data_IF_432066252448
#
_entry.id   IF_432066252448
#
_cell.length_a   1.000
_cell.length_b   1.000
_cell.length_c   1.000
_cell.angle_alpha   90.00
_cell.angle_beta   90.00
_cell.angle_gamma   90.00
#
_symmetry.space_group_name_H-M   'P 1'
#
loop_
_entity.id
_entity.type
_entity.pdbx_description
1 polymer ?
#
# COMPACT_ATOMS: atom_id res chain seq x y z
N UNK A 1 18.47 -14.93 17.83
CA UNK A 1 17.56 -14.05 17.27
C UNK A 1 17.54 -12.82 17.71
N UNK A 2 17.90 -11.04 17.05
CA UNK A 2 17.62 -10.46 17.80
C UNK A 2 16.43 -9.82 18.11
N UNK A 3 15.63 -9.31 18.89
CA UNK A 3 13.97 -8.77 18.85
C UNK A 3 14.15 -7.88 19.89
N UNK A 4 13.50 -6.49 19.60
CA UNK A 4 13.28 -5.15 20.61
C UNK A 4 12.14 -4.90 19.90
N UNK A 5 11.51 -4.30 20.90
CA UNK A 5 10.11 -3.78 20.59
C UNK A 5 10.58 -2.12 21.44
N UNK A 6 10.42 -0.89 20.99
CA UNK A 6 10.53 0.08 21.51
C UNK A 6 9.41 1.55 21.08
N UNK A 7 8.93 1.86 22.42
CA UNK A 7 7.61 2.49 22.98
C UNK A 7 8.37 4.31 23.37
N UNK A 8 8.34 4.85 22.27
CA UNK A 8 8.24 6.49 22.72
C UNK A 8 6.93 7.24 23.09
N UNK A 9 7.32 8.16 24.30
CA UNK A 9 6.04 8.69 24.95
C UNK A 9 6.25 9.64 25.28
N UNK A 10 5.82 11.12 25.17
CA UNK A 10 6.00 12.53 25.66
C UNK A 10 5.80 12.66 27.32
N UNK A 11 6.65 13.26 28.24
CA UNK A 11 6.79 13.26 29.33
C UNK A 11 6.54 14.93 29.53
N UNK A 12 6.63 15.35 30.84
CA UNK A 12 6.55 16.60 31.48
C UNK A 12 6.00 18.15 30.34
N UNK A 13 4.96 17.62 30.06
CA UNK A 13 4.45 18.56 28.93
C UNK A 13 4.97 18.91 27.75
N UNK A 14 5.48 17.31 27.34
CA UNK A 14 6.41 17.46 25.88
C UNK A 14 7.88 17.89 25.77
N UNK A 15 8.09 18.71 27.50
CA UNK A 15 9.39 18.88 26.90
C UNK A 15 10.15 17.87 27.38
N UNK A 16 10.09 16.64 27.70
CA UNK A 16 10.68 15.17 27.68
C UNK A 16 9.94 14.07 26.51
N UNK A 17 11.33 13.35 26.04
CA UNK A 17 10.58 11.86 25.27
C UNK A 17 11.39 11.07 26.34
N UNK A 18 10.10 9.98 26.38
CA UNK A 18 10.43 8.80 27.49
C UNK A 18 10.68 7.50 26.51
N UNK A 19 12.10 6.46 26.31
CA UNK A 19 11.76 5.74 25.68
C UNK A 19 11.94 4.44 26.57
N UNK A 20 10.65 3.31 25.87
CA UNK A 20 10.78 2.18 26.70
C UNK A 20 11.59 1.30 25.81
N UNK A 21 11.99 -0.05 26.15
CA UNK A 21 12.04 -1.02 25.28
C UNK A 21 11.45 -2.24 25.86
N UNK A 22 11.31 -3.33 25.21
CA UNK A 22 11.37 -4.53 25.43
C UNK A 22 12.39 -5.39 24.57
N UNK A 23 13.02 -6.29 25.13
CA UNK A 23 14.18 -7.56 24.93
C UNK A 23 14.56 -8.35 25.43
N UNK A 24 15.53 -8.85 25.39
CA UNK A 24 15.66 -10.10 26.59
C UNK A 24 16.47 -9.63 27.03
N UNK A 25 15.90 -10.26 28.54
CA UNK A 25 16.59 -9.69 29.85
C UNK A 25 17.58 -10.83 30.34
N UNK A 26 17.66 -11.96 30.40
CA UNK A 26 18.72 -13.23 29.95
C UNK A 26 20.01 -12.97 28.97
N UNK A 27 21.20 -13.72 29.56
CA UNK A 27 22.14 -13.50 28.19
C UNK A 27 22.06 -14.50 27.20
N UNK A 28 21.51 -15.80 27.74
CA UNK A 28 20.85 -16.61 26.93
C UNK A 28 19.37 -16.50 25.99
N UNK A 29 19.36 -15.36 26.03
CA UNK A 29 17.91 -14.85 25.18
C UNK A 29 16.60 -15.60 25.36
N UNK A 30 16.31 -15.84 26.61
CA UNK A 30 14.95 -16.85 27.15
C UNK A 30 13.72 -16.32 27.48
N UNK A 31 13.99 -15.07 27.78
CA UNK A 31 12.93 -14.24 28.52
C UNK A 31 12.87 -13.10 27.73
N UNK A 32 11.54 -12.52 27.69
CA UNK A 32 11.55 -11.35 27.06
C UNK A 32 10.84 -10.40 27.59
N UNK A 33 11.28 -9.23 28.11
CA UNK A 33 10.55 -8.40 28.73
C UNK A 33 11.45 -6.88 28.78
N UNK A 34 10.83 -5.68 29.40
CA UNK A 34 11.36 -4.83 29.97
C UNK A 34 12.48 -4.95 29.83
N UNK A 35 13.41 -4.13 29.11
CA UNK A 35 14.91 -4.17 28.67
C UNK A 35 15.71 -2.56 28.95
N UNK A 36 15.11 -1.80 28.75
CA UNK A 36 15.56 -0.44 28.93
C UNK A 36 14.59 0.29 29.54
N UNK A 37 14.99 1.31 30.10
CA UNK A 37 14.08 2.88 29.68
C UNK A 37 14.94 4.00 30.07
N UNK A 38 14.80 4.86 28.99
CA UNK A 38 15.25 6.06 28.61
C UNK A 38 14.97 7.82 28.50
N UNK A 39 15.64 8.73 28.47
CA UNK A 39 15.09 9.69 28.87
C UNK A 39 15.95 10.38 27.70
N UNK A 40 14.87 11.12 26.64
CA UNK A 40 15.43 11.87 25.36
C UNK A 40 15.21 13.83 26.14
N UNK A 41 15.75 15.07 25.89
CA UNK A 41 15.95 16.45 26.36
C UNK A 41 16.18 16.74 25.69
N UNK A 42 15.54 17.99 24.81
CA UNK A 42 16.10 18.76 23.84
C UNK A 42 17.14 20.25 24.52
N UNK A 43 18.56 20.13 24.15
CA UNK A 43 19.09 21.31 24.76
C UNK A 43 19.83 22.43 24.16
N UNK A 44 18.91 23.22 24.15
CA UNK A 44 18.68 24.52 23.26
C UNK A 44 20.38 24.80 22.42
N UNK A 45 21.93 24.51 23.70
CA UNK A 45 22.74 25.65 23.30
C UNK A 45 23.46 24.68 22.63
N UNK A 46 23.29 23.47 22.13
CA UNK A 46 24.10 22.59 21.10
C UNK A 46 22.90 22.38 20.28
N UNK A 47 21.89 22.76 20.15
CA UNK A 47 21.03 22.44 19.01
C UNK A 47 20.21 20.66 18.70
N UNK A 48 20.70 20.32 20.21
CA UNK A 48 20.57 18.98 19.86
C UNK A 48 19.81 17.96 21.01
N UNK A 49 18.94 16.85 20.97
CA UNK A 49 18.66 16.02 22.21
C UNK A 49 19.73 15.46 22.95
N UNK A 50 19.90 15.25 23.93
CA UNK A 50 20.77 15.04 24.60
C UNK A 50 19.82 13.34 25.23
N UNK A 51 20.35 12.10 25.30
CA UNK A 51 19.93 10.99 25.81
C UNK A 51 20.34 10.10 26.88
N UNK A 52 19.63 9.34 27.68
CA UNK A 52 20.16 8.54 28.02
C UNK A 52 19.51 7.31 28.29
N UNK A 53 19.73 5.95 28.10
CA UNK A 53 19.19 4.98 27.86
C UNK A 53 20.31 4.14 29.36
N UNK A 54 18.85 3.53 30.58
CA UNK A 54 19.29 2.58 31.22
C UNK A 54 18.71 1.62 31.39
N UNK A 55 19.73 0.42 31.44
CA UNK A 55 20.05 -1.01 30.95
C UNK A 55 19.58 -1.84 31.92
N UNK A 56 18.24 -2.96 31.66
CA UNK A 56 18.59 -4.39 33.59
C UNK A 56 19.91 -4.18 33.98
N UNK A 57 20.88 -4.49 33.09
CA UNK A 57 22.34 -5.00 33.65
C UNK A 57 22.97 -3.83 34.43
N UNK A 58 22.28 -2.76 34.73
CA UNK A 58 22.93 -1.87 35.12
C UNK A 58 23.95 -0.81 34.40
N UNK A 59 23.83 -0.67 32.79
CA UNK A 59 24.39 -0.38 31.70
C UNK A 59 23.78 0.92 31.63
N UNK A 60 24.83 2.17 31.31
CA UNK A 60 23.83 3.00 30.80
C UNK A 60 24.89 3.73 29.86
N UNK A 61 23.95 3.91 28.74
CA UNK A 61 24.55 4.86 27.41
C UNK A 61 23.77 6.18 27.42
N UNK A 62 24.70 6.71 27.16
CA UNK A 62 24.20 8.32 27.02
C UNK A 62 24.73 8.86 25.34
N UNK A 63 24.29 9.72 24.74
CA UNK A 63 24.49 10.51 23.63
C UNK A 63 23.89 11.34 22.85
N UNK A 64 23.76 11.77 21.95
CA UNK A 64 23.09 13.28 20.96
C UNK A 64 22.86 12.43 20.53
N UNK A 65 21.03 13.48 19.77
CA UNK A 65 20.09 12.58 18.49
C UNK A 65 20.84 14.36 17.83
N UNK A 66 20.98 14.19 16.88
CA UNK A 66 20.29 15.70 15.73
C UNK A 66 19.56 15.15 14.90
N UNK A 67 18.90 15.84 14.34
CA UNK A 67 18.20 15.78 12.63
C UNK A 67 18.76 17.41 11.98
N UNK A 68 18.59 16.46 10.66
CA UNK A 68 19.27 16.95 9.49
C UNK A 68 18.02 16.80 8.56
N UNK A 69 17.36 17.83 8.03
CA UNK A 69 16.28 17.62 7.48
C UNK A 69 15.30 16.67 8.05
N UNK A 70 15.10 15.95 7.41
CA UNK A 70 13.80 14.61 7.77
C UNK A 70 14.91 13.36 8.35
N UNK A 71 16.03 13.48 8.79
CA UNK A 71 17.23 12.27 8.91
C UNK A 71 17.34 12.56 10.24
N UNK A 72 17.37 11.46 10.97
CA UNK A 72 18.22 11.35 12.48
C UNK A 72 19.13 10.68 12.99
N UNK A 73 20.12 11.09 13.69
CA UNK A 73 21.37 10.91 13.91
C UNK A 73 21.87 10.71 15.52
N UNK A 74 21.46 9.48 15.65
CA UNK A 74 21.97 9.12 16.99
C UNK A 74 23.38 9.08 17.20
N UNK A 75 24.33 9.58 17.93
CA UNK A 75 25.64 9.47 18.62
C UNK A 75 25.54 9.34 19.74
N UNK A 76 26.60 8.15 19.82
CA UNK A 76 27.01 7.83 21.11
C UNK A 76 27.95 6.94 21.69
N UNK A 77 28.78 6.58 22.73
CA UNK A 77 30.39 5.90 23.15
C UNK A 77 29.70 4.48 23.03
N UNK A 78 30.39 3.55 22.21
CA UNK A 78 30.30 1.90 22.63
C UNK A 78 31.73 1.01 22.96
N UNK A 79 31.48 1.27 24.12
CA UNK A 79 33.07 0.74 24.52
C UNK A 79 34.04 2.24 24.32
N UNK A 80 34.87 2.09 23.35
CA UNK A 80 36.03 2.70 22.99
C UNK A 80 35.37 3.23 21.54
N UNK A 81 34.39 2.86 20.92
CA UNK A 81 34.27 3.14 19.87
C UNK A 81 32.70 4.33 19.43
N UNK A 82 32.94 5.67 18.98
CA UNK A 82 31.56 6.22 18.59
C UNK A 82 31.08 5.72 17.58
N UNK A 83 29.62 5.32 18.20
CA UNK A 83 28.99 4.48 17.03
C UNK A 83 27.73 5.47 16.74
N UNK A 84 27.26 5.48 15.13
CA UNK A 84 25.85 6.29 15.11
C UNK A 84 24.85 5.23 13.99
N UNK A 85 23.69 5.81 14.71
CA UNK A 85 22.52 4.89 14.52
C UNK A 85 22.00 6.61 13.48
N UNK A 86 22.11 5.84 12.18
CA UNK A 86 21.57 6.97 10.88
C UNK A 86 20.45 6.36 10.74
N UNK A 87 19.06 7.05 11.10
CA UNK A 87 17.93 7.21 10.62
C UNK A 87 17.94 8.07 9.16
N UNK A 88 17.74 7.35 7.70
CA UNK A 88 17.66 8.26 6.54
C UNK A 88 16.60 8.16 5.88
N UNK A 89 16.31 9.44 5.90
CA UNK A 89 14.34 9.51 5.67
C UNK A 89 14.12 8.84 4.14
N UNK A 90 13.50 7.93 3.88
CA UNK A 90 13.33 7.90 1.77
C UNK A 90 11.41 8.44 1.65
N UNK A 91 11.11 7.50 2.57
CA UNK A 91 9.27 9.00 2.41
C UNK A 91 9.00 8.78 3.87
N UNK A 92 7.63 9.12 3.90
CA UNK A 92 6.42 9.13 4.78
C UNK A 92 6.36 7.42 5.78
N UNK A 93 6.42 6.57 5.19
CA UNK A 93 6.37 4.85 5.76
C UNK A 93 7.95 4.39 5.74
N UNK A 94 8.49 5.17 5.18
CA UNK A 94 9.90 3.94 5.09
C UNK A 94 11.53 5.56 5.54
N UNK A 95 12.24 4.53 6.41
CA UNK A 95 13.83 4.86 6.94
C UNK A 95 14.65 4.05 6.53
N UNK A 96 15.40 4.69 6.03
CA UNK A 96 16.98 3.65 5.78
C UNK A 96 17.76 3.38 7.10
N UNK A 97 17.85 2.64 8.06
CA UNK A 97 18.86 2.15 9.03
C UNK A 97 20.11 1.74 9.17
N UNK A 98 20.87 2.74 9.29
CA UNK A 98 22.47 2.41 9.27
C UNK A 98 23.26 2.29 10.53
N UNK A 99 23.89 1.46 10.95
CA UNK A 99 24.80 1.22 12.74
C UNK A 99 26.45 1.04 11.74
N UNK A 100 27.23 2.34 12.22
CA UNK A 100 27.96 2.65 12.21
C UNK A 100 28.92 3.36 12.96
N UNK A 101 30.57 3.53 12.15
CA UNK A 101 30.90 4.71 12.61
C UNK A 101 31.56 5.80 11.42
N UNK A 102 30.79 6.86 11.88
CA UNK A 102 30.63 7.88 10.69
C UNK A 102 31.20 9.25 11.48
N UNK A 103 31.90 10.31 10.42
CA UNK A 103 32.73 11.00 10.80
C UNK A 103 32.78 11.87 9.56
N UNK A 104 32.69 13.02 10.02
CA UNK A 104 32.97 14.01 8.49
C UNK A 104 31.74 13.98 7.24
N UNK A 105 30.59 13.31 7.49
CA UNK A 105 29.65 13.09 6.44
C UNK A 105 30.03 11.48 5.18
N UNK A 106 31.00 10.54 5.97
CA UNK A 106 31.24 9.62 5.18
C UNK A 106 31.56 8.40 6.86
N UNK A 107 30.92 7.13 6.10
CA UNK A 107 30.56 5.97 7.10
C UNK A 107 32.52 5.45 6.72
N UNK A 108 33.01 5.64 7.88
CA UNK A 108 34.72 4.54 7.92
C UNK A 108 34.00 3.32 7.95
N UNK A 109 33.40 2.54 8.62
CA UNK A 109 32.83 1.47 9.04
C UNK A 109 31.01 1.35 9.30
N UNK A 110 30.70 0.42 8.19
CA UNK A 110 29.15 -0.10 8.69
C UNK A 110 29.40 -1.35 9.64
N UNK A 111 28.16 -1.55 10.54
CA UNK A 111 28.05 -2.34 11.33
C UNK A 111 26.63 -3.37 10.68
N UNK A 112 25.57 -2.69 10.71
CA UNK A 112 24.79 -2.97 10.18
C UNK A 112 23.91 -1.54 9.16
N UNK A 113 23.21 -2.70 8.37
CA UNK A 113 22.56 -1.45 7.22
C UNK A 113 20.95 -2.18 6.98
N UNK A 114 19.66 -1.84 7.26
CA UNK A 114 18.66 -2.08 7.20
C UNK A 114 17.46 -1.24 6.85
N UNK A 115 16.13 -1.41 6.80
CA UNK A 115 15.39 -0.77 6.70
C UNK A 115 13.84 -0.81 7.47
N UNK A 116 13.70 0.40 8.05
CA UNK A 116 12.21 0.48 8.78
C UNK A 116 11.03 0.75 7.75
N UNK A 117 10.11 -0.07 7.51
CA UNK A 117 8.86 0.03 7.03
C UNK A 117 8.05 0.24 7.86
N UNK A 118 6.77 1.32 7.95
CA UNK A 118 5.45 1.53 8.54
C UNK A 118 5.23 -0.18 8.34
N UNK A 119 4.69 -0.65 9.50
CA UNK A 119 3.76 -1.79 8.90
C UNK A 119 2.27 -0.90 9.21
N UNK A 120 1.50 -1.05 8.38
CA UNK A 120 -0.02 -0.20 8.68
C UNK A 120 -0.49 -1.19 9.86
N UNK A 121 -0.76 0.12 10.56
CA UNK A 121 -2.04 -0.18 11.56
C UNK A 121 -3.28 -0.37 11.29
N UNK A 122 -3.96 -0.62 10.51
CA UNK A 122 -5.23 -0.64 9.65
C UNK A 122 -6.05 -1.92 9.25
N UNK A 123 -7.40 -1.10 8.68
CA UNK A 123 -7.75 -2.45 7.94
C UNK A 123 -7.81 -1.81 6.46
N UNK A 124 -6.70 -2.72 5.53
CA UNK A 124 -6.39 -2.85 4.56
C UNK A 124 -7.46 -3.29 3.68
N UNK A 125 -7.77 -2.92 2.62
CA UNK A 125 -9.23 -3.56 1.57
C UNK A 125 -8.40 -3.65 0.33
N UNK A 126 -9.12 -5.15 -0.47
CA UNK A 126 -8.43 -5.37 -1.74
C UNK A 126 -9.72 -5.29 -2.30
N UNK A 127 -9.60 -4.82 -3.85
CA UNK A 127 -10.73 -4.88 -4.48
C UNK A 127 -11.34 -6.39 -4.67
N UNK A 128 -12.34 -7.04 -4.02
CA UNK A 128 -12.79 -8.71 -4.50
C UNK A 128 -13.59 -8.98 -5.94
N UNK A 129 -14.80 -8.37 -5.69
CA UNK A 129 -15.51 -8.60 -6.72
C UNK A 129 -16.18 -7.11 -6.89
N UNK A 130 -16.75 -7.08 -8.52
CA UNK A 130 -17.98 -6.58 -8.66
C UNK A 130 -19.76 -7.25 -9.28
N UNK A 131 -20.62 -6.89 -8.72
CA UNK A 131 -21.77 -8.18 -8.77
C UNK A 131 -22.59 -7.15 -9.79
N UNK A 132 -23.18 -7.79 -10.99
CA UNK A 132 -24.28 -7.47 -11.94
C UNK A 132 -25.67 -8.31 -11.57
N UNK A 133 -26.66 -7.68 -11.48
CA UNK A 133 -27.88 -8.51 -11.51
C UNK A 133 -28.21 -8.49 -12.84
N UNK A 134 -28.20 -9.99 -13.17
CA UNK A 134 -29.01 -9.62 -14.88
C UNK A 134 -30.51 -10.57 -14.83
N UNK A 135 -30.90 -10.26 -15.94
CA UNK A 135 -32.00 -11.47 -16.46
C UNK A 135 -31.94 -12.77 -17.59
N UNK A 136 -30.36 -12.60 -18.35
CA UNK A 136 -30.65 -12.66 -19.87
C UNK A 136 -29.06 -13.57 -19.03
N UNK A 137 -28.76 -13.96 -18.29
CA UNK A 137 -27.37 -14.61 -17.70
C UNK A 137 -26.35 -14.74 -18.88
N UNK A 138 -27.06 -16.20 -19.72
CA UNK A 138 -26.49 -16.47 -20.98
C UNK A 138 -25.82 -15.45 -21.77
N UNK A 139 -26.46 -15.01 -22.15
CA UNK A 139 -26.04 -13.55 -23.32
C UNK A 139 -25.31 -12.95 -22.71
N UNK A 140 -25.53 -12.34 -21.74
CA UNK A 140 -24.61 -11.11 -20.74
C UNK A 140 -22.94 -12.25 -20.47
N UNK A 141 -23.48 -13.42 -19.44
CA UNK A 141 -22.16 -14.41 -19.27
C UNK A 141 -21.28 -14.58 -20.80
N UNK A 142 -21.82 -15.17 -21.81
CA UNK A 142 -20.98 -15.20 -23.67
C UNK A 142 -20.48 -13.75 -23.55
N UNK A 143 -21.10 -12.76 -23.66
CA UNK A 143 -20.49 -11.32 -23.96
C UNK A 143 -19.51 -10.89 -23.03
N UNK A 144 -19.06 -11.63 -22.06
CA UNK A 144 -17.77 -11.05 -20.97
C UNK A 144 -16.93 -12.27 -21.80
N UNK A 145 -17.39 -13.77 -21.79
CA UNK A 145 -16.34 -14.08 -22.16
C UNK A 145 -15.64 -14.44 -23.40
N UNK A 146 -16.75 -13.71 -24.69
CA UNK A 146 -16.38 -13.82 -25.86
C UNK A 146 -15.81 -12.69 -26.06
N UNK A 147 -16.46 -11.38 -26.09
CA UNK A 147 -15.88 -10.41 -26.15
C UNK A 147 -14.44 -9.72 -25.34
N UNK A 148 -14.96 -9.42 -23.98
CA UNK A 148 -13.89 -9.42 -23.10
C UNK A 148 -12.40 -10.41 -22.95
N UNK A 149 -12.80 -11.88 -23.34
CA UNK A 149 -12.03 -13.12 -22.84
C UNK A 149 -11.87 -12.66 -21.28
N UNK A 150 -12.73 -12.87 -20.67
CA UNK A 150 -12.50 -13.00 -19.66
C UNK A 150 -12.33 -14.61 -18.94
N UNK A 151 -11.73 -14.95 -18.43
CA UNK A 151 -12.04 -16.37 -17.74
C UNK A 151 -13.44 -16.47 -16.83
N UNK A 152 -13.85 -17.51 -17.45
CA UNK A 152 -15.11 -18.08 -16.22
C UNK A 152 -14.39 -18.68 -15.62
N UNK A 153 -15.24 -18.63 -14.39
CA UNK A 153 -14.80 -19.33 -12.61
C UNK A 153 -15.86 -19.86 -12.02
N UNK A 154 -15.70 -20.92 -11.23
CA UNK A 154 -16.97 -21.93 -11.30
C UNK A 154 -17.46 -20.88 -10.17
N UNK A 155 -18.94 -20.88 -9.34
CA UNK A 155 -19.32 -21.01 -8.40
C UNK A 155 -18.60 -21.76 -7.11
N UNK A 156 -18.44 -21.26 -6.07
CA UNK A 156 -18.35 -22.01 -5.12
C UNK A 156 -19.17 -23.65 -4.84
N UNK A 157 -20.85 -23.18 -4.93
CA UNK A 157 -21.33 -24.09 -4.43
C UNK A 157 -21.59 -24.66 -6.00
N UNK A 158 -21.14 -24.48 -7.13
CA UNK A 158 -22.07 -24.46 -8.57
C UNK A 158 -23.10 -24.60 -8.89
N UNK A 159 -23.61 -23.41 -7.85
CA UNK A 159 -25.34 -23.03 -7.83
C UNK A 159 -25.79 -22.72 -9.20
N UNK A 160 -27.23 -23.07 -9.90
CA UNK A 160 -27.36 -22.29 -10.86
C UNK A 160 -27.86 -20.86 -10.55
N UNK A 161 -27.64 -20.14 -11.88
CA UNK A 161 -28.25 -18.70 -11.57
C UNK A 161 -27.11 -17.75 -11.55
N UNK A 162 -26.17 -18.46 -11.49
CA UNK A 162 -24.54 -17.18 -11.42
C UNK A 162 -23.52 -17.85 -12.44
N UNK A 163 -23.10 -16.92 -12.73
CA UNK A 163 -21.49 -16.47 -13.82
C UNK A 163 -20.66 -15.83 -13.32
N UNK A 164 -19.86 -16.55 -13.02
CA UNK A 164 -18.15 -15.79 -12.35
C UNK A 164 -17.26 -15.37 -13.62
N UNK A 165 -16.36 -14.36 -12.94
CA UNK A 165 -15.42 -13.88 -14.51
C UNK A 165 -14.32 -13.69 -13.80
N UNK A 166 -13.12 -13.86 -13.94
CA UNK A 166 -11.74 -13.89 -13.22
C UNK A 166 -11.52 -12.17 -14.19
N UNK A 167 -10.96 -11.01 -13.76
CA UNK A 167 -10.87 -10.07 -14.31
C UNK A 167 -9.20 -9.66 -14.11
N UNK A 168 -8.44 -9.58 -12.98
CA UNK A 168 -6.83 -9.55 -13.04
C UNK A 168 -6.57 -10.01 -11.52
N UNK A 169 -5.84 -11.05 -11.24
CA UNK A 169 -5.67 -11.35 -9.91
C UNK A 169 -6.71 -12.38 -9.24
N UNK A 170 -6.97 -11.55 -7.70
CA UNK A 170 -8.17 -12.04 -7.46
C UNK A 170 -9.26 -11.41 -7.41
N UNK A 171 -9.59 -10.42 -8.42
CA UNK A 171 -10.55 -9.57 -8.39
C UNK A 171 -11.75 -10.42 -9.37
N UNK A 172 -12.97 -9.77 -9.15
CA UNK A 172 -13.84 -10.83 -10.24
C UNK A 172 -15.05 -10.00 -10.53
N UNK A 173 -15.93 -10.52 -11.63
CA UNK A 173 -16.80 -10.06 -11.68
C UNK A 173 -18.28 -11.22 -11.51
N UNK A 174 -19.38 -10.84 -10.89
CA UNK A 174 -20.37 -12.06 -10.59
C UNK A 174 -21.55 -11.58 -11.35
N UNK A 175 -22.11 -12.37 -12.09
CA UNK A 175 -23.08 -12.19 -12.88
C UNK A 175 -24.43 -12.84 -11.97
N UNK A 176 -25.76 -12.85 -11.41
CA UNK A 176 -26.12 -12.85 -10.81
C UNK A 176 -27.76 -12.78 -11.70
N UNK A 177 -27.89 -14.06 -11.67
CA UNK A 177 -29.82 -14.09 -11.98
C UNK A 177 -30.66 -13.59 -11.54
N UNK A 178 -31.30 -12.67 -11.32
CA UNK A 178 -32.64 -12.63 -11.06
C UNK A 178 -33.48 -11.51 -10.96
N UNK A 179 -34.95 -11.43 -10.93
CA UNK A 179 -35.60 -10.28 -11.19
C UNK A 179 -34.86 -8.98 -10.44
N UNK A 180 -35.22 -8.21 -11.52
CA UNK A 180 -34.31 -6.80 -11.36
C UNK A 180 -35.41 -5.69 -11.26
N UNK A 181 -35.18 -4.90 -10.60
CA UNK A 181 -36.37 -3.99 -10.15
C UNK A 181 -35.69 -2.89 -11.06
N UNK A 182 -36.44 -2.63 -12.16
CA UNK A 182 -36.25 -1.77 -13.38
C UNK A 182 -35.45 -0.31 -12.54
N UNK A 183 -33.71 -0.07 -13.19
CA UNK A 183 -33.28 0.96 -12.83
C UNK A 183 -32.65 1.61 -13.98
N UNK A 184 -31.71 3.29 -13.97
CA UNK A 184 -31.46 3.83 -15.26
C UNK A 184 -30.06 3.33 -15.26
N UNK A 185 -29.39 2.66 -16.03
CA UNK A 185 -28.18 2.42 -16.59
C UNK A 185 -27.83 3.64 -16.52
N UNK A 186 -27.08 4.00 -16.02
CA UNK A 186 -26.98 5.98 -16.20
C UNK A 186 -25.44 5.59 -16.29
N UNK A 187 -24.54 5.87 -17.56
CA UNK A 187 -23.25 5.90 -17.86
C UNK A 187 -22.16 6.33 -16.61
N UNK A 188 -22.46 7.24 -15.72
CA UNK A 188 -21.83 7.36 -14.98
C UNK A 188 -21.80 6.63 -13.46
N UNK A 189 -22.23 5.02 -13.53
CA UNK A 189 -22.57 3.85 -12.87
C UNK A 189 -21.74 2.57 -14.08
N UNK A 190 -20.61 2.61 -14.21
CA UNK A 190 -19.58 1.73 -14.71
C UNK A 190 -18.93 0.58 -14.58
N UNK A 191 -18.72 -0.61 -14.91
CA UNK A 191 -17.68 -0.81 -14.21
C UNK A 191 -16.27 -0.29 -15.30
N UNK A 192 -14.99 -0.52 -14.57
CA UNK A 192 -14.26 0.45 -15.18
C UNK A 192 -13.17 -0.79 -15.24
N UNK A 193 -12.34 -0.96 -16.58
CA UNK A 193 -11.39 -1.90 -16.70
C UNK A 193 -9.76 -0.85 -17.59
N UNK A 194 -8.83 -1.40 -17.14
CA UNK A 194 -7.91 -0.72 -17.44
C UNK A 194 -7.24 -1.55 -18.46
N UNK A 195 -6.66 -0.84 -19.76
CA UNK A 195 -6.05 -1.96 -20.41
C UNK A 195 -4.61 -1.07 -21.71
N UNK A 196 -3.25 -1.50 -21.45
CA UNK A 196 -2.12 -0.85 -22.44
C UNK A 196 -2.60 -1.06 -23.83
N UNK A 197 -3.39 -1.83 -24.08
CA UNK A 197 -3.60 -2.60 -25.97
C UNK A 197 -5.26 -1.78 -26.08
N UNK A 198 -5.79 -0.52 -25.84
CA UNK A 198 -6.88 -0.21 -25.91
C UNK A 198 -7.40 0.04 -27.54
N UNK A 199 -6.31 0.19 -28.66
CA UNK A 199 -6.47 0.23 -29.80
C UNK A 199 -6.59 -0.95 -30.65
N UNK A 200 -6.21 -2.15 -29.86
CA UNK A 200 -6.50 -3.24 -30.30
C UNK A 200 -8.08 -3.83 -30.26
N UNK A 201 -8.13 -3.92 -28.82
CA UNK A 201 -9.69 -4.08 -27.91
C UNK A 201 -10.86 -3.20 -29.02
N UNK A 202 -10.41 -1.79 -29.04
CA UNK A 202 -11.35 -1.19 -30.29
C UNK A 202 -11.23 -1.80 -31.67
N UNK A 203 -10.44 -2.58 -32.06
CA UNK A 203 -10.63 -3.08 -33.63
C UNK A 203 -11.57 -3.97 -33.41
N UNK A 204 -10.85 -5.10 -32.15
CA UNK A 204 -11.63 -6.32 -31.94
C UNK A 204 -13.44 -6.31 -31.88
N UNK A 205 -13.83 -4.88 -31.08
CA UNK A 205 -15.12 -4.80 -31.30
C UNK A 205 -15.67 -4.24 -31.97
N UNK A 206 -15.02 -3.53 -33.14
CA UNK A 206 -15.66 -3.43 -34.81
C UNK A 206 -15.44 -4.39 -35.60
N UNK A 207 -14.53 -5.36 -35.08
CA UNK A 207 -15.02 -6.81 -35.96
C UNK A 207 -15.99 -7.56 -35.42
N UNK A 208 -16.61 -7.81 -34.01
CA UNK A 208 -17.32 -8.52 -33.71
C UNK A 208 -19.06 -7.10 -33.84
N UNK A 209 -18.94 -6.04 -34.92
CA UNK A 209 -20.06 -4.94 -34.73
C UNK A 209 -20.79 -4.85 -33.21
N UNK A 210 -19.44 -4.13 -32.36
CA UNK A 210 -19.70 -3.32 -30.93
C UNK A 210 -19.72 -2.47 -31.14
N UNK A 211 -20.53 -1.51 -30.62
CA UNK A 211 -20.65 0.35 -31.03
C UNK A 211 -19.80 0.17 -29.52
N UNK A 212 -18.76 1.37 -29.60
CA UNK A 212 -18.39 2.32 -28.37
C UNK A 212 -18.74 3.52 -28.24
N UNK A 213 -18.15 4.39 -27.18
CA UNK A 213 -18.59 5.90 -27.50
C UNK A 213 -17.58 6.91 -26.89
N UNK A 214 -17.70 7.88 -26.70
CA UNK A 214 -16.79 8.33 -25.89
C UNK A 214 -17.41 9.01 -24.98
N UNK A 215 -17.61 9.93 -24.11
CA UNK A 215 -17.75 10.61 -22.55
C UNK A 215 -19.59 11.05 -22.85
N UNK A 216 -19.45 12.14 -23.86
CA UNK A 216 -20.27 12.72 -24.99
C UNK A 216 -20.91 11.84 -25.06
N UNK A 217 -21.18 10.19 -25.64
CA UNK A 217 -22.31 10.02 -26.35
C UNK A 217 -21.82 9.72 -27.84
N UNK A 218 -20.54 10.02 -28.54
CA UNK A 218 -20.75 9.79 -29.91
C UNK A 218 -19.93 8.99 -30.42
N UNK A 219 -20.29 8.01 -31.06
CA UNK A 219 -20.47 6.51 -31.85
C UNK A 219 -18.99 6.73 -32.06
N UNK A 220 -18.44 5.46 -31.93
CA UNK A 220 -16.97 5.50 -32.41
C UNK A 220 -16.13 6.54 -32.11
N UNK A 221 -16.14 7.09 -31.16
CA UNK A 221 -15.24 8.39 -30.24
C UNK A 221 -14.69 7.90 -29.14
N UNK A 222 -13.38 8.44 -29.12
CA UNK A 222 -12.88 8.18 -28.02
C UNK A 222 -12.48 9.60 -26.92
N UNK A 223 -12.39 9.37 -25.80
CA UNK A 223 -12.46 10.26 -25.01
C UNK A 223 -11.17 10.82 -24.88
N UNK A 224 -10.37 11.65 -24.70
CA UNK A 224 -8.84 12.40 -24.49
C UNK A 224 -8.79 12.82 -23.12
N UNK A 225 -8.30 12.34 -22.27
CA UNK A 225 -8.24 13.46 -20.56
C UNK A 225 -7.10 13.90 -20.42
N UNK A 226 -7.14 14.85 -19.67
CA UNK A 226 -5.99 16.08 -19.18
C UNK A 226 -5.01 14.97 -18.74
N UNK A 227 -5.61 14.06 -18.00
CA UNK A 227 -3.93 13.17 -17.77
C UNK A 227 -3.60 12.46 -18.21
N UNK A 228 -3.48 12.39 -19.54
CA UNK A 228 -3.10 11.63 -20.88
C UNK A 228 -3.75 10.25 -21.17
N UNK A 229 -5.27 10.27 -20.20
CA UNK A 229 -5.52 8.92 -20.17
C UNK A 229 -6.41 8.53 -21.40
N UNK A 230 -6.90 7.44 -22.11
CA UNK A 230 -7.57 7.38 -23.04
C UNK A 230 -8.44 6.62 -22.57
N UNK A 231 -10.27 6.97 -23.11
CA UNK A 231 -11.30 5.89 -22.35
C UNK A 231 -12.48 6.08 -23.44
N UNK A 232 -12.80 4.83 -23.56
CA UNK A 232 -14.53 4.33 -23.76
C UNK A 232 -15.21 3.74 -23.41
N UNK A 233 -16.58 3.80 -23.87
CA UNK A 233 -17.56 3.21 -23.05
C UNK A 233 -18.30 2.10 -24.28
N UNK A 234 -18.68 0.90 -23.53
CA UNK A 234 -19.86 -0.08 -24.28
C UNK A 234 -20.66 -0.07 -22.73
N UNK A 235 -22.23 -0.88 -24.30
CA UNK A 235 -22.98 -1.51 -23.12
C UNK A 235 -22.38 -2.97 -23.08
N UNK A 236 -23.19 -3.51 -22.32
CA UNK A 236 -23.28 -5.22 -22.27
C UNK A 236 -24.70 -5.32 -22.82
N UNK A 237 -25.13 -6.44 -23.15
CA UNK A 237 -26.54 -6.87 -23.55
C UNK A 237 -27.45 -6.68 -22.95
N UNK A 238 -27.44 -5.98 -21.50
CA UNK A 238 -29.09 -5.69 -20.40
C UNK A 238 -28.54 -4.32 -20.75
N UNK A 239 -27.43 -3.39 -21.41
CA UNK A 239 -26.83 -2.46 -20.84
C UNK A 239 -26.33 -1.44 -20.07
N UNK A 240 -25.94 -2.75 -19.43
CA UNK A 240 -25.23 -1.97 -17.98
C UNK A 240 -23.50 -1.29 -18.64
N UNK A 241 -23.47 0.35 -18.55
CA UNK A 241 -22.15 0.62 -18.61
C UNK A 241 -20.77 -0.07 -18.06
N UNK A 242 -19.76 -0.12 -19.06
CA UNK A 242 -18.51 -0.30 -19.31
C UNK A 242 -17.66 0.64 -19.82
N UNK A 243 -16.43 0.89 -18.81
CA UNK A 243 -15.19 1.74 -19.16
C UNK A 243 -14.16 1.12 -19.51
N UNK A 244 -13.49 1.41 -20.38
CA UNK A 244 -12.16 0.72 -20.53
C UNK A 244 -11.40 1.59 -21.17
N UNK A 245 -10.33 2.06 -20.30
CA UNK A 245 -9.27 2.96 -20.40
C UNK A 245 -7.63 2.60 -20.18
N UNK A 246 -6.64 3.46 -20.58
CA UNK A 246 -5.64 3.46 -20.68
C UNK A 246 -4.69 3.75 -19.10
N UNK A 247 -5.08 3.76 -18.30
CA UNK A 247 -4.18 4.20 -17.02
C UNK A 247 -3.83 3.29 -16.61
N UNK A 248 -2.71 3.15 -15.59
CA UNK A 248 -1.22 2.31 -15.95
C UNK A 248 -1.47 1.70 -14.01
N UNK A 249 -1.83 0.79 -13.53
CA UNK A 249 -1.96 -0.17 -12.10
C UNK A 249 -0.49 -0.69 -11.90
#
# INVERSE_FOLDING_TARGET
MFKQEITFSYSLDSTLVIAESKGFTDKEQRAFGPRNHGVRKFDPKTNSIKFWEFDIFGGTTEGTVKSRDKDILYTYDYGATKVTDYWKYIDEDTYDFIVGVYKKGEWEQIYLKTQFVVQPSGFDFQFDHYSLVVTKLVETGDFYRDIFKLKEIPHPDKAPGFRWFNVEGNSQLHLIKKEVVEFKKDKSIHLCLSTQNLKTFMAHLKENNIEFYDWPGTKNAVTDRSDGVKQIYIQDPEGYWIEINTAKH
#
